data_IF_144094549528
#
_entry.id   IF_144094549528
#
_cell.length_a   1.000
_cell.length_b   1.000
_cell.length_c   1.000
_cell.angle_alpha   90.00
_cell.angle_beta   90.00
_cell.angle_gamma   90.00
#
_symmetry.space_group_name_H-M   'P 1'
#
loop_
_entity.id
_entity.type
_entity.pdbx_description
1 polymer ?
#
# COMPACT_ATOMS: atom_id res chain seq x y z
N UNK A 1 -3.46 8.43 -50.09
CA UNK A 1 -3.61 6.69 -49.63
C UNK A 1 -3.23 6.17 -48.37
N UNK A 2 -1.72 6.89 -48.18
CA UNK A 2 -1.33 6.94 -46.83
C UNK A 2 -1.78 7.31 -45.31
N UNK A 3 -2.41 8.36 -45.66
CA UNK A 3 -2.97 9.61 -44.60
C UNK A 3 -4.30 8.66 -43.71
N UNK A 4 -5.39 7.69 -44.67
CA UNK A 4 -6.33 6.69 -44.21
C UNK A 4 -6.17 5.98 -43.63
N UNK A 5 -4.73 5.21 -43.45
CA UNK A 5 -4.30 4.05 -42.91
C UNK A 5 -4.03 4.26 -41.27
N UNK A 6 -3.23 5.55 -40.85
CA UNK A 6 -3.19 5.81 -40.01
C UNK A 6 -4.42 6.21 -39.56
N UNK A 7 -5.39 7.14 -39.69
CA UNK A 7 -6.74 6.87 -39.14
C UNK A 7 -7.20 5.72 -38.00
N UNK A 8 -7.06 4.80 -39.42
CA UNK A 8 -7.63 3.38 -39.01
C UNK A 8 -6.44 2.98 -37.59
N UNK A 9 -5.43 3.00 -37.53
CA UNK A 9 -4.67 2.94 -36.78
C UNK A 9 -4.87 2.70 -35.40
N UNK A 10 -4.76 4.32 -35.50
CA UNK A 10 -5.69 5.00 -34.13
C UNK A 10 -6.91 4.71 -33.82
N UNK A 11 -7.81 4.29 -34.79
CA UNK A 11 -9.13 3.81 -33.65
C UNK A 11 -8.93 2.76 -33.19
N UNK A 12 -7.90 1.92 -33.67
CA UNK A 12 -7.57 0.55 -33.00
C UNK A 12 -7.33 0.45 -31.58
N UNK A 13 -6.34 1.53 -31.34
CA UNK A 13 -5.42 1.79 -30.51
C UNK A 13 -6.19 2.33 -29.12
N UNK A 14 -7.32 2.91 -29.86
CA UNK A 14 -8.69 3.53 -28.76
C UNK A 14 -9.26 2.61 -28.20
N UNK A 15 -9.48 1.49 -28.73
CA UNK A 15 -10.30 0.28 -28.31
C UNK A 15 -9.98 -0.29 -27.37
N UNK A 16 -8.73 -0.64 -27.09
CA UNK A 16 -7.70 -1.09 -25.83
C UNK A 16 -7.68 -0.39 -24.62
N UNK A 17 -8.10 1.41 -24.60
CA UNK A 17 -8.09 2.22 -23.69
C UNK A 17 -9.26 2.26 -23.03
N UNK A 18 -10.25 1.87 -24.05
CA UNK A 18 -11.83 2.30 -23.99
C UNK A 18 -12.52 0.65 -22.86
N UNK A 19 -11.64 0.10 -22.67
CA UNK A 19 -13.04 -0.99 -21.66
C UNK A 19 -12.82 -0.56 -20.16
N UNK A 20 -13.76 0.39 -20.23
CA UNK A 20 -14.81 0.92 -19.01
C UNK A 20 -15.47 -0.69 -18.57
N UNK A 21 -14.46 -1.23 -17.91
CA UNK A 21 -14.87 -2.70 -17.18
C UNK A 21 -16.10 -2.09 -16.47
N UNK A 22 -17.16 -2.60 -16.35
CA UNK A 22 -18.43 -2.17 -15.81
C UNK A 22 -18.13 -2.45 -14.56
N UNK A 23 -19.00 -2.06 -13.37
CA UNK A 23 -18.32 -2.06 -12.14
C UNK A 23 -19.28 -3.19 -11.85
N UNK A 24 -20.11 -4.07 -12.64
CA UNK A 24 -21.63 -5.15 -12.32
C UNK A 24 -21.50 -6.22 -12.33
N UNK A 25 -20.09 -6.50 -12.26
CA UNK A 25 -20.00 -8.27 -12.44
C UNK A 25 -18.75 -8.51 -11.22
N UNK A 26 -17.93 -7.55 -10.12
CA UNK A 26 -17.01 -8.38 -9.54
C UNK A 26 -18.10 -9.33 -8.77
N UNK A 27 -17.76 -10.49 -8.23
CA UNK A 27 -18.15 -11.57 -7.55
C UNK A 27 -17.97 -11.16 -6.33
N UNK A 28 -19.54 -11.12 -5.40
CA UNK A 28 -19.55 -10.46 -4.06
C UNK A 28 -17.66 -11.06 -3.55
N UNK A 29 -17.22 -10.14 -2.68
CA UNK A 29 -15.82 -10.42 -1.82
C UNK A 29 -16.20 -11.70 -1.27
N UNK A 30 -14.56 -12.60 -1.34
CA UNK A 30 -15.13 -13.96 -0.64
C UNK A 30 -14.87 -13.49 0.81
N UNK A 31 -15.45 -14.36 1.96
CA UNK A 31 -15.03 -14.19 3.32
C UNK A 31 -13.90 -13.94 3.87
N UNK A 32 -12.55 -14.43 2.96
CA UNK A 32 -11.30 -14.02 3.31
C UNK A 32 -11.15 -12.70 3.00
N UNK A 33 -11.04 -12.13 1.90
CA UNK A 33 -11.09 -11.41 1.73
C UNK A 33 -11.86 -10.52 2.17
N UNK A 34 -13.01 -10.23 2.88
CA UNK A 34 -13.48 -9.41 3.74
C UNK A 34 -12.75 -9.13 5.26
N UNK A 35 -12.21 -10.64 5.37
CA UNK A 35 -11.66 -10.59 7.20
C UNK A 35 -9.75 -9.77 6.95
N UNK A 36 -9.47 -9.77 5.42
CA UNK A 36 -8.54 -8.84 5.46
C UNK A 36 -9.06 -7.47 5.52
N UNK A 37 -9.69 -7.25 4.73
CA UNK A 37 -9.95 -5.67 4.40
C UNK A 37 -10.26 -4.65 5.88
N UNK A 38 -10.95 -5.66 6.58
CA UNK A 38 -11.39 -5.65 8.17
C UNK A 38 -10.33 -5.34 8.68
N UNK A 39 -9.28 -6.46 8.60
CA UNK A 39 -8.08 -6.11 9.57
C UNK A 39 -7.11 -4.95 9.36
N UNK A 40 -7.00 -4.93 7.80
CA UNK A 40 -6.10 -3.82 7.73
C UNK A 40 -6.91 -2.13 7.79
N UNK A 41 -8.62 -2.42 7.46
CA UNK A 41 -8.88 -0.92 8.20
C UNK A 41 -8.66 -0.63 10.15
N UNK A 42 -8.58 -1.86 10.80
CA UNK A 42 -8.41 -1.59 12.29
C UNK A 42 -6.92 -1.40 12.48
N UNK A 43 -6.16 -1.59 11.61
CA UNK A 43 -5.06 -1.35 11.48
C UNK A 43 -4.59 0.05 11.36
N UNK A 44 -5.29 0.38 9.73
CA UNK A 44 -5.07 1.76 9.70
C UNK A 44 -5.70 3.47 10.80
N UNK A 45 -6.84 2.57 11.74
CA UNK A 45 -7.70 3.64 12.76
C UNK A 45 -6.63 3.49 14.16
N UNK A 46 -5.67 2.31 14.09
CA UNK A 46 -4.77 2.53 15.10
C UNK A 46 -3.39 2.93 14.99
N UNK A 47 -3.12 2.95 13.29
CA UNK A 47 -1.84 3.87 13.24
C UNK A 47 -2.03 5.18 13.51
N UNK A 48 -3.37 5.83 12.80
CA UNK A 48 -3.75 7.42 12.69
C UNK A 48 -3.82 7.32 14.30
N UNK A 49 -4.50 6.41 15.13
CA UNK A 49 -4.66 7.07 16.32
C UNK A 49 -3.17 7.06 16.99
N UNK A 50 -2.21 6.38 16.84
CA UNK A 50 -0.62 6.38 17.01
C UNK A 50 -0.03 7.58 16.34
N UNK A 51 -0.37 8.06 15.32
CA UNK A 51 0.04 9.04 14.74
C UNK A 51 -0.52 10.83 15.50
N UNK A 52 -1.05 10.76 15.81
CA UNK A 52 -2.18 11.51 16.58
C UNK A 52 -1.01 12.27 17.66
N UNK A 53 0.12 11.39 18.09
CA UNK A 53 1.00 11.60 19.17
C UNK A 53 2.38 12.28 18.54
N UNK A 54 2.03 12.96 17.62
CA UNK A 54 2.93 13.85 16.85
C UNK A 54 3.94 14.98 17.47
N UNK A 55 2.49 15.49 18.37
CA UNK A 55 3.22 17.10 19.04
C UNK A 55 3.90 16.62 20.55
N UNK A 56 4.21 15.37 20.88
CA UNK A 56 4.48 15.01 22.18
C UNK A 56 6.21 15.60 21.87
N UNK A 57 6.44 16.13 23.74
CA UNK A 57 7.62 16.71 23.67
C UNK A 57 8.89 15.49 23.75
N UNK A 58 8.17 14.24 23.52
CA UNK A 58 9.47 14.09 23.38
C UNK A 58 9.95 12.89 22.31
N UNK A 59 11.03 13.10 21.48
CA UNK A 59 11.61 12.45 20.46
C UNK A 59 11.35 11.18 20.24
N UNK A 60 11.62 10.82 20.94
CA UNK A 60 11.22 8.86 20.75
C UNK A 60 9.58 8.77 20.16
N UNK A 61 8.69 9.41 20.79
CA UNK A 61 7.10 9.36 20.70
C UNK A 61 7.08 10.48 19.34
N UNK A 62 7.14 11.03 18.89
CA UNK A 62 7.24 12.28 17.80
C UNK A 62 7.97 10.83 16.64
N UNK A 63 9.19 10.23 17.07
CA UNK A 63 9.07 9.41 15.60
C UNK A 63 8.76 8.43 15.76
N UNK A 64 8.00 7.93 16.58
CA UNK A 64 7.07 6.70 17.04
C UNK A 64 5.97 7.14 15.95
N UNK A 65 5.35 8.44 16.43
CA UNK A 65 4.25 8.66 15.31
C UNK A 65 4.76 9.35 14.15
N UNK A 66 5.50 9.65 13.80
CA UNK A 66 5.81 9.47 12.30
C UNK A 66 6.02 8.61 11.48
N UNK A 67 6.44 6.99 12.09
CA UNK A 67 6.25 5.75 11.52
C UNK A 67 5.10 5.52 11.31
N UNK A 68 4.13 5.70 12.63
CA UNK A 68 2.67 5.30 12.40
C UNK A 68 2.31 5.91 11.39
N UNK A 69 2.05 7.10 11.20
CA UNK A 69 1.38 7.87 10.21
C UNK A 69 1.82 7.15 8.32
N UNK A 70 3.32 7.15 8.50
CA UNK A 70 3.54 6.73 7.28
C UNK A 70 3.13 5.17 6.97
N UNK A 71 2.77 4.42 7.99
CA UNK A 71 2.60 2.95 7.67
C UNK A 71 0.74 3.03 7.77
N UNK A 72 0.18 4.02 8.29
CA UNK A 72 -1.22 4.40 8.00
C UNK A 72 -1.34 5.35 6.66
N UNK A 73 -0.41 5.72 6.00
CA UNK A 73 -1.08 6.16 4.30
C UNK A 73 -0.42 4.58 3.33
N UNK A 74 0.80 3.96 3.97
CA UNK A 74 0.95 2.71 3.15
C UNK A 74 -0.07 1.87 3.14
N UNK A 75 -1.03 1.48 4.31
CA UNK A 75 -2.44 0.61 4.27
C UNK A 75 -3.33 1.51 3.64
N UNK A 76 -3.45 2.77 3.80
CA UNK A 76 -4.55 3.28 2.75
C UNK A 76 -4.28 2.96 1.49
N UNK A 77 -3.19 3.43 0.93
CA UNK A 77 -2.82 3.66 -0.57
C UNK A 77 -2.81 1.85 -1.34
N UNK A 78 -2.33 0.93 -0.46
CA UNK A 78 -2.19 -0.09 -0.78
C UNK A 78 -3.04 -1.26 -0.24
N UNK A 79 -4.26 -1.07 0.59
CA UNK A 79 -5.27 -1.76 0.92
C UNK A 79 -5.80 -2.97 0.09
N UNK A 80 -6.07 -2.59 -1.61
CA UNK A 80 -6.53 -3.77 -2.29
C UNK A 80 -5.61 -5.07 -2.70
N UNK A 81 -4.34 -4.00 -2.74
CA UNK A 81 -3.13 -5.07 -3.45
C UNK A 81 -2.56 -5.79 -1.85
N UNK A 82 -2.30 -5.19 -0.56
CA UNK A 82 -2.12 -6.35 0.09
C UNK A 82 -3.19 -7.28 0.32
N UNK A 83 -4.57 -6.91 0.18
CA UNK A 83 -5.69 -8.36 0.20
C UNK A 83 -5.39 -9.39 -1.10
N UNK A 84 -5.34 -8.87 -2.10
CA UNK A 84 -4.74 -9.42 -2.90
C UNK A 84 -3.42 -10.73 -2.97
N UNK A 85 -2.56 -10.18 -2.25
CA UNK A 85 -1.37 -10.63 -2.36
C UNK A 85 -1.51 -11.64 -1.04
N UNK A 86 -2.30 -10.98 0.01
CA UNK A 86 -2.67 -12.19 1.41
C UNK A 86 -3.15 -13.61 0.65
N UNK A 87 -4.44 -13.06 -0.13
CA UNK A 87 -4.88 -13.99 -0.64
C UNK A 87 -4.47 -14.99 -1.63
N UNK A 88 -3.49 -14.79 -2.51
CA UNK A 88 -2.73 -15.30 -3.36
C UNK A 88 -1.34 -15.98 -2.86
N UNK A 89 -1.08 -15.75 -1.22
CA UNK A 89 0.01 -16.10 -0.36
C UNK A 89 -0.60 -17.15 0.39
N UNK A 90 -1.87 -17.58 0.86
CA UNK A 90 -2.69 -17.97 1.73
C UNK A 90 -2.13 -17.12 2.80
N UNK A 91 -1.83 -16.28 3.63
CA UNK A 91 -1.60 -15.51 4.62
C UNK A 91 -2.38 -16.57 6.06
N UNK A 92 -3.45 -16.68 5.90
CA UNK A 92 -4.42 -16.87 7.12
C UNK A 92 -4.86 -15.90 7.59
N UNK A 93 -6.42 -16.19 8.36
CA UNK A 93 -6.98 -15.03 8.49
C UNK A 93 -7.04 -15.04 10.47
N UNK A 94 -5.98 -15.33 10.74
CA UNK A 94 -5.53 -14.73 12.25
C UNK A 94 -4.44 -13.47 11.62
N UNK A 95 -5.50 -12.52 13.13
CA UNK A 95 -5.14 -11.23 13.10
C UNK A 95 -3.38 -11.01 13.25
N UNK A 96 -2.91 -11.91 14.20
CA UNK A 96 -1.24 -11.70 14.14
C UNK A 96 -0.48 -12.10 12.97
N UNK A 97 -1.38 -13.05 11.59
CA UNK A 97 -0.57 -13.40 10.51
C UNK A 97 -0.67 -12.18 9.54
N UNK A 98 -1.98 -11.64 9.74
CA UNK A 98 -2.45 -10.61 8.78
C UNK A 98 -1.03 -9.12 9.04
N UNK A 99 -0.94 -8.88 10.11
CA UNK A 99 -0.02 -7.83 11.01
C UNK A 99 1.35 -8.51 10.79
N UNK A 100 1.64 -9.68 11.14
CA UNK A 100 3.01 -9.98 10.76
C UNK A 100 3.17 -9.96 9.02
N UNK A 101 2.57 -10.25 8.02
CA UNK A 101 2.57 -10.22 6.91
C UNK A 101 2.68 -8.66 5.79
N UNK A 102 1.90 -7.45 6.64
CA UNK A 102 1.32 -6.12 6.51
C UNK A 102 2.85 -5.27 6.83
N UNK A 103 3.26 -6.32 8.50
CA UNK A 103 4.66 -4.90 8.83
C UNK A 103 5.87 -5.57 8.20
N UNK A 104 5.97 -6.84 7.58
CA UNK A 104 7.02 -7.46 6.54
C UNK A 104 6.98 -6.33 5.26
N UNK A 105 5.60 -6.71 4.82
CA UNK A 105 5.95 -5.65 3.63
C UNK A 105 6.07 -4.00 3.68
N UNK A 106 5.60 -3.65 4.83
CA UNK A 106 5.83 -2.19 5.01
C UNK A 106 7.41 -1.93 5.46
N UNK A 107 8.23 -2.73 6.12
CA UNK A 107 9.52 -2.65 6.47
C UNK A 107 10.52 -2.64 4.82
N UNK A 108 9.88 -3.85 4.29
CA UNK A 108 10.55 -4.48 2.78
C UNK A 108 10.38 -2.85 1.92
N UNK A 109 9.56 -2.53 1.59
CA UNK A 109 9.00 -1.13 0.73
C UNK A 109 10.04 0.02 1.67
N UNK A 110 10.10 0.15 2.78
CA UNK A 110 11.29 0.99 3.37
C UNK A 110 12.47 1.26 3.05
N UNK A 111 12.83 -0.43 3.40
CA UNK A 111 14.69 -1.02 3.11
C UNK A 111 14.97 -0.58 1.61
N UNK A 112 14.33 -1.20 0.53
CA UNK A 112 13.85 -0.67 -0.72
C UNK A 112 13.99 0.94 -1.48
N UNK A 113 13.09 1.39 -0.84
CA UNK A 113 13.05 3.01 -0.74
C UNK A 113 14.60 3.78 -0.39
N UNK A 114 15.29 2.97 0.73
CA UNK A 114 16.49 3.87 1.06
C UNK A 114 17.62 3.07 0.48
N UNK A 115 17.47 2.10 -0.04
CA UNK A 115 18.73 1.38 -1.04
C UNK A 115 19.02 2.23 -2.32
N UNK A 116 17.79 2.57 -2.75
CA UNK A 116 17.44 3.39 -3.88
C UNK A 116 18.34 4.64 -3.65
N UNK A 117 18.11 5.36 -2.44
CA UNK A 117 19.02 6.60 -2.13
C UNK A 117 20.44 6.75 -1.81
N UNK A 118 21.42 6.52 -1.75
CA UNK A 118 22.33 5.76 -1.47
C UNK A 118 23.38 7.42 -0.81
N UNK A 119 22.44 8.83 -0.08
CA UNK A 119 22.99 10.05 -0.48
C UNK A 119 22.52 10.45 0.80
N UNK A 120 22.12 9.67 2.29
CA UNK A 120 22.14 10.36 3.42
C UNK A 120 23.58 10.10 4.20
N UNK A 121 24.02 11.43 4.29
CA UNK A 121 25.27 11.83 5.02
C UNK A 121 25.01 10.50 6.48
N UNK A 122 25.76 10.03 6.78
CA UNK A 122 26.19 9.14 8.37
C UNK A 122 26.76 10.51 9.08
N UNK A 123 25.96 11.13 9.75
CA UNK A 123 26.03 11.90 11.15
C UNK A 123 26.77 10.99 12.14
N UNK A 124 27.81 10.32 11.75
CA UNK A 124 28.60 9.89 12.97
C UNK A 124 29.21 10.96 14.21
N UNK A 125 28.05 10.53 15.35
CA UNK A 125 28.44 11.44 16.64
C UNK A 125 30.18 10.91 16.70
N UNK A 126 30.90 11.72 16.52
CA UNK A 126 31.90 11.66 17.11
C UNK A 126 31.96 13.04 18.00
N UNK A 127 31.82 12.44 19.30
CA UNK A 127 32.35 13.27 20.64
C UNK A 127 32.32 11.99 21.96
#
# INVERSE_FOLDING_TARGET
>A
MKTMLFFALLALFSFFVGISRSPADEPAPSRTTLTYSNCIERLIARCNAKADLGNSHMTNVKQAAALYWLKARFLENLKDELSREMLGRQVGEKQYQIEHYVNHRFFELLRTATAKNPGMPDHGNSH
#
